data_IF_771649834078
#
_entry.id   IF_771649834078
#
_cell.length_a   1.000
_cell.length_b   1.000
_cell.length_c   1.000
_cell.angle_alpha   90.00
_cell.angle_beta   90.00
_cell.angle_gamma   90.00
#
_symmetry.space_group_name_H-M   'P 1'
#
loop_
_entity.id
_entity.type
_entity.pdbx_description
1 polymer ?
#
# COMPACT_ATOMS: atom_id res chain seq x y z
N UNK A 1 17.21 -14.85 9.62
CA UNK A 1 17.30 -15.93 8.99
C UNK A 1 16.61 -16.15 7.69
N UNK A 2 17.69 -16.06 6.92
CA UNK A 2 17.47 -16.23 5.28
C UNK A 2 16.72 -17.40 4.90
N UNK A 3 15.36 -17.10 4.91
CA UNK A 3 13.85 -17.38 4.20
C UNK A 3 14.62 -18.37 2.74
N UNK A 4 14.79 -19.58 2.62
CA UNK A 4 15.32 -19.92 1.32
C UNK A 4 14.32 -19.71 0.28
N UNK A 5 14.30 -19.15 -0.47
CA UNK A 5 13.51 -18.60 -2.19
C UNK A 5 12.91 -20.13 -2.14
N UNK A 6 11.54 -20.56 -1.38
CA UNK A 6 10.63 -21.83 -1.88
C UNK A 6 9.58 -22.01 -3.07
N UNK A 7 10.77 -21.30 -3.80
CA UNK A 7 9.97 -21.99 -5.68
C UNK A 7 9.19 -21.25 -5.98
N UNK A 8 8.62 -20.09 -6.07
CA UNK A 8 7.91 -19.68 -8.02
C UNK A 8 6.72 -19.19 -7.05
N UNK A 9 6.68 -17.85 -6.95
CA UNK A 9 5.90 -17.33 -7.53
C UNK A 9 5.42 -17.49 -9.18
N UNK A 10 4.13 -17.93 -9.26
CA UNK A 10 3.92 -18.40 -10.32
C UNK A 10 4.15 -17.15 -11.07
N UNK A 11 4.27 -16.96 -13.19
CA UNK A 11 5.08 -15.66 -13.46
C UNK A 11 3.41 -16.60 -14.51
N UNK A 12 2.77 -15.37 -14.58
CA UNK A 12 2.05 -15.78 -16.31
C UNK A 12 2.54 -15.67 -17.47
N UNK A 13 2.03 -16.40 -18.18
CA UNK A 13 2.58 -16.59 -19.36
C UNK A 13 1.81 -15.40 -20.54
N UNK A 14 1.83 -14.50 -19.67
CA UNK A 14 1.36 -13.05 -20.04
C UNK A 14 1.67 -11.93 -19.37
N UNK A 15 2.10 -10.85 -20.52
CA UNK A 15 2.45 -9.37 -19.47
C UNK A 15 0.97 -8.87 -19.50
N UNK A 16 0.35 -9.05 -19.65
CA UNK A 16 -1.77 -8.11 -20.08
C UNK A 16 -1.82 -8.42 -18.54
N UNK A 17 -2.09 -6.99 -17.78
CA UNK A 17 -2.80 -6.74 -16.76
C UNK A 17 -3.89 -5.50 -16.51
N UNK A 18 -4.51 -5.49 -15.51
CA UNK A 18 -5.79 -4.46 -15.26
C UNK A 18 -5.72 -4.17 -14.03
N UNK A 19 -5.91 -2.49 -13.63
CA UNK A 19 -5.53 -2.11 -12.62
C UNK A 19 -7.34 -1.47 -11.80
N UNK A 20 -7.56 -1.97 -10.70
CA UNK A 20 -8.71 -1.99 -10.23
C UNK A 20 -9.98 -2.96 -10.52
N UNK A 21 -10.04 -3.67 -11.24
CA UNK A 21 -11.29 -4.17 -11.99
C UNK A 21 -12.48 -4.22 -11.18
N UNK A 22 -13.39 -4.07 -11.67
CA UNK A 22 -15.02 -4.15 -10.84
C UNK A 22 -15.74 -5.31 -11.84
N UNK A 23 -15.58 -5.97 -12.10
CA UNK A 23 -15.93 -7.10 -12.70
C UNK A 23 -14.95 -8.46 -13.28
N UNK A 24 -15.18 -9.59 -12.27
CA UNK A 24 -13.90 -10.55 -12.55
C UNK A 24 -14.06 -11.95 -13.72
N UNK A 25 -15.23 -11.61 -13.88
CA UNK A 25 -15.71 -12.45 -15.05
C UNK A 25 -14.83 -11.86 -16.46
N UNK A 26 -14.72 -10.27 -16.18
CA UNK A 26 -14.37 -9.77 -17.54
C UNK A 26 -12.69 -9.34 -17.48
N UNK A 27 -11.93 -9.21 -16.51
CA UNK A 27 -10.46 -10.07 -16.21
C UNK A 27 -10.03 -11.58 -16.99
N UNK A 28 -10.73 -12.36 -16.47
CA UNK A 28 -10.74 -13.81 -16.65
C UNK A 28 -10.74 -14.05 -18.20
N UNK A 29 -11.86 -13.29 -18.92
CA UNK A 29 -12.56 -13.27 -20.43
C UNK A 29 -11.18 -12.45 -21.52
N UNK A 30 -10.80 -11.74 -21.15
CA UNK A 30 -9.78 -10.92 -21.33
C UNK A 30 -8.53 -11.42 -21.33
N UNK A 31 -8.26 -12.99 -20.68
CA UNK A 31 -6.65 -13.53 -20.83
C UNK A 31 -6.10 -12.62 -19.91
N UNK A 32 -6.52 -11.77 -18.72
CA UNK A 32 -5.20 -11.31 -18.18
C UNK A 32 -4.00 -12.38 -16.93
N UNK A 33 -3.02 -11.99 -16.78
CA UNK A 33 -2.30 -12.24 -16.19
C UNK A 33 -1.88 -11.87 -14.89
N UNK A 34 -2.13 -10.65 -14.74
CA UNK A 34 -1.75 -9.81 -13.86
C UNK A 34 -2.81 -8.63 -13.47
N UNK A 35 -3.55 -8.34 -11.49
CA UNK A 35 -4.37 -7.14 -11.33
C UNK A 35 -3.66 -6.58 -10.42
N UNK A 36 -3.97 -5.52 -10.20
CA UNK A 36 -3.56 -5.06 -8.85
C UNK A 36 -4.98 -4.33 -8.25
N UNK A 37 -4.89 -3.51 -7.15
CA UNK A 37 -5.77 -3.31 -6.00
C UNK A 37 -5.41 -2.14 -5.41
N UNK A 38 -5.70 -0.74 -5.46
CA UNK A 38 -5.58 -0.01 -4.44
C UNK A 38 -6.44 -0.28 -2.84
N UNK A 39 -5.16 -0.02 -2.31
CA UNK A 39 -6.11 -0.62 -0.41
C UNK A 39 -5.32 0.85 0.01
N UNK A 40 -6.40 1.30 0.80
CA UNK A 40 -6.71 2.09 1.45
C UNK A 40 -5.97 1.42 2.84
N UNK A 41 -4.87 1.79 2.99
CA UNK A 41 -3.99 1.24 4.23
C UNK A 41 -4.47 2.05 5.49
N UNK A 42 -5.04 3.18 6.18
CA UNK A 42 -5.73 4.33 6.83
C UNK A 42 -6.78 3.05 7.25
N UNK A 43 -7.42 2.76 6.31
CA UNK A 43 -8.69 1.73 6.57
C UNK A 43 -8.43 0.21 7.15
N UNK A 44 -7.46 -0.20 7.24
CA UNK A 44 -7.05 -1.35 7.62
C UNK A 44 -7.44 -1.45 9.03
N UNK A 45 -6.93 -0.56 9.50
CA UNK A 45 -7.01 -0.35 10.93
C UNK A 45 -8.16 0.34 11.67
N UNK A 46 -8.52 -0.12 12.74
CA UNK A 46 -9.78 0.28 13.06
C UNK A 46 -9.46 1.59 14.28
N UNK A 47 -8.19 2.04 14.17
CA UNK A 47 -8.24 3.10 15.00
C UNK A 47 -9.67 3.75 15.83
N UNK A 48 -10.85 3.51 15.04
CA UNK A 48 -11.41 4.14 16.08
C UNK A 48 -13.07 3.48 16.71
N UNK A 49 -12.55 2.17 16.53
CA UNK A 49 -13.22 0.75 17.23
C UNK A 49 -12.66 0.74 18.41
N UNK A 50 -13.58 0.55 19.78
CA UNK A 50 -12.49 0.28 21.10
C UNK A 50 -12.49 -1.26 21.28
N UNK A 51 -13.54 -1.87 20.72
CA UNK A 51 -13.96 -3.26 20.66
C UNK A 51 -13.98 -3.92 19.61
N UNK A 52 -12.36 -4.33 18.58
CA UNK A 52 -12.42 -4.85 17.33
C UNK A 52 -12.45 -6.11 17.16
N UNK A 53 -12.99 -6.68 16.15
CA UNK A 53 -13.56 -8.01 16.22
C UNK A 53 -11.90 -8.77 16.08
N UNK A 54 -10.95 -8.21 15.29
CA UNK A 54 -9.61 -8.56 15.26
C UNK A 54 -8.62 -7.89 15.62
N UNK A 55 -7.21 -8.00 16.19
CA UNK A 55 -6.46 -7.39 16.42
C UNK A 55 -4.83 -7.59 15.84
N UNK A 56 -4.05 -7.01 15.82
CA UNK A 56 -2.50 -7.43 15.58
C UNK A 56 -1.49 -6.73 16.32
N UNK A 57 -0.94 -7.74 16.99
CA UNK A 57 -0.08 -6.94 18.07
C UNK A 57 1.32 -6.52 17.02
N UNK A 58 1.47 -5.17 17.33
CA UNK A 58 2.71 -4.97 17.31
C UNK A 58 3.58 -4.04 18.59
N UNK A 59 5.01 -4.75 18.74
CA UNK A 59 5.59 -4.06 19.99
C UNK A 59 4.87 -4.36 21.20
N UNK A 60 4.20 -5.48 21.54
CA UNK A 60 2.98 -5.58 22.02
C UNK A 60 1.68 -5.10 22.51
N UNK A 61 1.32 -4.07 21.37
CA UNK A 61 0.44 -3.00 21.48
C UNK A 61 -0.80 -3.76 20.78
N UNK A 62 -1.95 -4.51 21.09
CA UNK A 62 -3.03 -4.62 20.12
C UNK A 62 -3.30 -3.48 19.17
N UNK A 63 -3.94 -3.75 17.89
CA UNK A 63 -3.79 -2.62 16.86
C UNK A 63 -5.18 -3.58 16.39
N UNK A 64 -6.23 -2.66 16.45
CA UNK A 64 -7.55 -2.88 15.82
C UNK A 64 -7.67 -3.06 14.10
N UNK A 65 -7.75 -4.24 13.74
CA UNK A 65 -8.21 -4.73 12.34
C UNK A 65 -9.90 -4.36 11.96
N UNK A 66 -9.75 -3.60 10.80
CA UNK A 66 -11.09 -3.42 9.90
C UNK A 66 -11.93 -4.63 9.12
N UNK A 67 -12.11 -5.67 9.95
CA UNK A 67 -12.49 -7.30 9.59
C UNK A 67 -13.40 -6.75 8.24
N UNK A 68 -14.16 -5.79 8.12
CA UNK A 68 -14.94 -5.19 6.68
C UNK A 68 -14.45 -5.11 5.91
N UNK A 69 -13.96 -4.22 5.77
CA UNK A 69 -12.82 -3.73 4.60
C UNK A 69 -12.13 -4.65 4.74
N UNK A 70 -11.51 -5.63 5.43
CA UNK A 70 -10.72 -6.83 4.80
C UNK A 70 -11.33 -8.29 4.03
N UNK A 71 -12.33 -8.15 4.63
CA UNK A 71 -13.42 -9.43 4.13
C UNK A 71 -13.76 -8.62 2.65
N UNK A 72 -14.00 -7.27 2.09
CA UNK A 72 -14.31 -6.95 0.50
C UNK A 72 -13.23 -7.24 0.27
N UNK A 73 -11.62 -6.81 0.51
CA UNK A 73 -10.24 -7.45 -0.58
C UNK A 73 -10.71 -8.66 -0.20
N UNK A 74 -10.51 -9.71 0.51
CA UNK A 74 -10.76 -11.37 0.31
C UNK A 74 -11.59 -11.42 -0.93
N UNK A 75 -12.65 -10.79 -0.85
CA UNK A 75 -13.60 -11.37 -1.70
C UNK A 75 -13.28 -10.69 -3.51
N UNK A 76 -12.10 -9.93 -3.20
CA UNK A 76 -11.88 -9.44 -4.71
C UNK A 76 -10.32 -10.13 -4.79
N UNK A 77 -9.29 -10.22 -4.18
CA UNK A 77 -8.27 -11.31 -4.46
C UNK A 77 -8.36 -12.47 -4.55
N UNK A 78 -9.30 -13.33 -3.54
CA UNK A 78 -9.45 -14.87 -3.48
C UNK A 78 -10.15 -15.15 -4.46
N UNK A 79 -10.45 -15.07 -5.91
CA UNK A 79 -11.10 -15.51 -7.09
C UNK A 79 -10.13 -15.29 -8.06
N UNK A 80 -9.63 -14.25 -8.29
CA UNK A 80 -8.21 -13.66 -8.92
C UNK A 80 -6.66 -14.76 -8.79
N UNK A 81 -6.29 -14.38 -7.89
CA UNK A 81 -5.76 -15.35 -7.31
C UNK A 81 -5.62 -17.08 -7.68
N UNK A 82 -7.18 -17.84 -7.11
CA UNK A 82 -7.33 -18.72 -7.63
C UNK A 82 -7.31 -19.41 -9.08
N UNK A 83 -8.16 -18.19 -9.63
CA UNK A 83 -8.00 -18.83 -10.77
C UNK A 83 -6.09 -18.30 -11.75
N UNK A 84 -5.49 -18.17 -10.72
CA UNK A 84 -4.10 -18.16 -10.94
C UNK A 84 -3.69 -16.75 -11.66
N UNK A 85 -3.93 -15.51 -11.32
CA UNK A 85 -3.45 -14.56 -11.72
C UNK A 85 -2.61 -13.99 -10.63
N UNK A 86 -1.54 -12.98 -11.03
CA UNK A 86 -0.67 -12.40 -9.96
C UNK A 86 -1.52 -10.69 -9.77
N UNK A 87 -1.80 -11.10 -8.11
CA UNK A 87 -2.52 -10.16 -7.57
C UNK A 87 -1.50 -9.23 -7.06
N UNK A 88 -0.82 -7.74 -7.20
CA UNK A 88 0.19 -7.07 -6.76
C UNK A 88 -1.27 -6.03 -5.79
N UNK A 89 -0.94 -5.43 -4.73
CA UNK A 89 -1.47 -4.47 -3.50
C UNK A 89 -0.75 -3.42 -3.79
N UNK A 90 -1.31 -2.01 -3.91
CA UNK A 90 -0.58 -0.64 -4.00
C UNK A 90 -1.72 -0.12 -2.74
N UNK A 91 -0.62 -0.49 -1.33
CA UNK A 91 -0.87 0.21 -0.26
C UNK A 91 -1.11 2.19 -0.81
N UNK A 92 -2.00 2.66 -0.39
CA UNK A 92 -2.12 4.03 -0.59
C UNK A 92 -3.11 4.51 0.66
N UNK A 93 -2.52 6.03 1.24
CA UNK A 93 -3.49 6.59 2.03
C UNK A 93 -4.22 7.05 1.88
N UNK A 94 -5.47 6.97 1.87
CA UNK A 94 -6.77 7.72 1.95
C UNK A 94 -6.72 9.17 3.44
N UNK A 95 -6.93 10.42 2.80
CA UNK A 95 -7.41 11.20 3.72
C UNK A 95 -8.64 11.85 3.73
N UNK A 96 -9.35 12.31 4.73
CA UNK A 96 -10.52 12.82 5.01
C UNK A 96 -11.08 13.78 4.19
N UNK A 97 -11.85 14.06 3.68
CA UNK A 97 -12.54 15.70 3.36
C UNK A 97 -12.42 16.65 4.86
N UNK A 98 -12.73 15.82 5.72
CA UNK A 98 -12.82 16.89 7.20
C UNK A 98 -11.83 16.86 8.18
N UNK A 99 -11.24 17.11 8.73
CA UNK A 99 -10.55 17.02 9.89
C UNK A 99 -10.78 15.68 11.21
N UNK A 100 -10.09 14.97 11.13
CA UNK A 100 -10.32 13.95 12.26
C UNK A 100 -9.07 14.40 13.25
N UNK A 101 -8.94 14.77 14.27
CA UNK A 101 -8.25 15.12 14.66
C UNK A 101 -7.67 13.81 15.63
N UNK A 102 -8.03 12.77 16.02
CA UNK A 102 -8.18 11.38 17.18
C UNK A 102 -7.29 10.32 15.46
N UNK A 103 -7.38 11.00 13.99
CA UNK A 103 -6.90 10.01 13.50
C UNK A 103 -4.99 9.67 13.26
N UNK A 104 -5.03 8.68 14.03
CA UNK A 104 -3.41 8.13 13.67
C UNK A 104 -2.09 8.33 12.33
N UNK A 105 -3.44 7.80 11.67
CA UNK A 105 -2.54 7.80 10.28
C UNK A 105 -2.65 8.84 9.40
N UNK A 106 -2.74 9.86 9.85
CA UNK A 106 -3.08 11.26 8.47
C UNK A 106 -1.61 11.54 8.82
N UNK A 107 -1.09 11.95 8.17
CA UNK A 107 0.36 12.80 8.39
C UNK A 107 0.06 14.34 8.59
N UNK A 108 1.06 14.46 9.68
CA UNK A 108 0.77 15.69 10.31
C UNK A 108 1.24 17.17 9.09
N UNK A 109 1.96 17.02 8.06
CA UNK A 109 1.94 17.79 6.47
C UNK A 109 0.84 17.79 5.98
N UNK A 110 0.37 16.55 6.13
CA UNK A 110 -0.88 16.49 4.79
C UNK A 110 -1.49 18.11 4.68
N UNK A 111 -1.27 18.14 3.89
CA UNK A 111 -2.70 19.48 3.61
C UNK A 111 -4.18 19.22 3.05
N UNK A 112 -5.03 18.68 3.72
CA UNK A 112 -6.60 18.25 3.76
C UNK A 112 -7.22 19.13 2.84
N UNK A 113 -7.16 20.42 2.91
CA UNK A 113 -7.85 21.30 2.35
C UNK A 113 -7.70 21.13 0.44
N UNK A 114 -6.18 21.01 0.54
CA UNK A 114 -5.72 21.18 -0.91
C UNK A 114 -5.45 19.86 -1.77
N UNK A 115 -5.54 18.24 -1.28
CA UNK A 115 -5.13 17.25 -1.44
C UNK A 115 -5.89 16.87 -2.32
N UNK A 116 -5.21 17.12 -4.04
CA UNK A 116 -6.29 16.70 -5.07
C UNK A 116 -7.12 15.27 -5.34
N UNK A 117 -6.15 14.52 -4.75
CA UNK A 117 -6.89 13.17 -4.99
C UNK A 117 -7.53 12.56 -3.66
N UNK A 118 -7.60 13.42 -2.69
CA UNK A 118 -7.90 12.81 -1.47
C UNK A 118 -6.50 11.91 -1.10
N UNK A 119 -5.59 11.90 -1.46
CA UNK A 119 -4.49 10.49 -0.93
C UNK A 119 -3.37 11.60 -0.07
N UNK A 120 -3.13 11.02 1.03
CA UNK A 120 -1.98 11.57 1.89
C UNK A 120 -1.00 10.94 2.14
N UNK A 121 0.65 11.00 2.94
CA UNK A 121 1.49 10.27 2.83
C UNK A 121 1.23 9.22 3.88
N UNK A 122 2.01 8.60 4.52
CA UNK A 122 2.31 7.22 5.25
C UNK A 122 2.71 8.54 6.44
N UNK A 123 1.83 8.36 7.85
CA UNK A 123 2.22 8.85 9.23
C UNK A 123 2.74 7.90 9.54
N UNK A 124 4.70 7.99 9.49
CA UNK A 124 5.67 6.87 10.13
C UNK A 124 6.39 8.29 11.50
N UNK A 125 6.05 9.44 11.24
CA UNK A 125 6.20 10.56 11.96
C UNK A 125 6.24 10.73 14.00
N UNK A 126 5.21 9.86 14.30
CA UNK A 126 4.70 10.05 15.59
C UNK A 126 5.00 8.38 15.93
N UNK A 127 4.65 7.91 17.07
CA UNK A 127 4.68 6.17 17.51
C UNK A 127 3.18 6.02 17.37
N UNK A 128 2.39 6.32 17.23
CA UNK A 128 0.68 5.75 16.55
C UNK A 128 0.77 5.82 15.80
N UNK A 129 1.18 6.25 14.78
CA UNK A 129 0.69 6.34 13.20
C UNK A 129 2.35 5.75 12.71
N UNK A 130 3.35 5.25 13.12
CA UNK A 130 3.95 3.64 12.65
C UNK A 130 3.49 2.48 13.27
N UNK A 131 2.67 2.60 14.54
CA UNK A 131 2.18 1.43 14.51
C UNK A 131 1.35 1.08 13.82
N UNK A 132 0.19 1.72 13.56
CA UNK A 132 -0.77 1.75 12.59
C UNK A 132 -0.80 1.24 11.11
N UNK A 133 0.64 2.12 10.74
CA UNK A 133 1.27 1.91 9.37
C UNK A 133 1.61 -0.12 9.37
N UNK A 134 2.83 -0.09 10.41
CA UNK A 134 2.71 -1.11 10.65
C UNK A 134 1.99 -2.27 10.75
N UNK A 135 1.24 -2.02 11.80
CA UNK A 135 -0.02 -3.19 12.01
C UNK A 135 -0.56 -3.51 10.20
N UNK A 136 -1.11 -2.42 9.76
CA UNK A 136 -1.82 -2.71 8.35
C UNK A 136 -1.15 -3.73 7.54
N UNK A 137 0.05 -3.42 7.49
CA UNK A 137 1.06 -4.00 6.25
C UNK A 137 1.61 -5.32 6.61
N UNK A 138 1.63 -5.40 8.50
CA UNK A 138 2.17 -6.81 8.83
C UNK A 138 0.79 -7.51 8.46
N UNK A 139 -0.49 -7.64 8.69
CA UNK A 139 -1.70 -7.90 8.61
C UNK A 139 -1.55 -8.44 7.27
N UNK A 140 -1.76 -7.58 6.48
CA UNK A 140 -2.34 -7.66 5.20
C UNK A 140 -1.10 -8.94 4.26
N UNK A 141 0.27 -8.45 4.77
CA UNK A 141 1.60 -9.57 4.11
C UNK A 141 1.01 -10.67 5.08
N UNK A 142 0.75 -11.28 6.03
CA UNK A 142 0.43 -12.27 6.31
C UNK A 142 -0.71 -13.08 6.15
N UNK A 143 -1.95 -12.32 5.93
CA UNK A 143 -2.93 -12.78 5.68
C UNK A 143 -3.36 -13.39 4.28
N UNK A 144 -2.11 -12.67 3.00
CA UNK A 144 -2.14 -12.78 2.21
C UNK A 144 -0.75 -13.72 1.57
N UNK A 145 -0.17 -14.61 2.44
CA UNK A 145 1.36 -15.35 2.16
C UNK A 145 1.30 -16.39 1.66
N UNK A 146 -0.20 -17.26 1.67
CA UNK A 146 0.14 -18.40 1.01
C UNK A 146 -0.76 -18.72 0.02
N UNK A 147 -0.19 -19.06 -1.19
CA UNK A 147 -0.80 -19.87 -2.76
C UNK A 147 -1.85 -20.32 -2.42
N UNK A 148 -2.21 -21.29 -1.31
CA UNK A 148 -3.37 -22.21 -0.98
C UNK A 148 -4.05 -21.78 0.12
N UNK A 149 -3.66 -20.43 0.43
CA UNK A 149 -3.86 -19.90 1.62
C UNK A 149 -5.73 -19.88 1.36
N UNK A 150 -6.56 -19.41 2.80
CA UNK A 150 -8.09 -19.44 3.04
C UNK A 150 -8.10 -17.91 2.12
N UNK A 151 -7.74 -16.74 2.12
CA UNK A 151 -7.75 -15.50 1.95
C UNK A 151 -7.17 -15.52 0.58
N UNK A 152 -6.47 -16.13 -0.36
CA UNK A 152 -6.25 -15.99 -1.61
C UNK A 152 -4.49 -15.77 -1.41
N UNK A 153 -3.98 -15.06 -2.35
CA UNK A 153 -2.16 -14.88 -2.15
C UNK A 153 -2.10 -13.79 -3.24
N UNK A 154 -1.46 -12.84 -2.54
CA UNK A 154 -0.71 -11.48 -3.18
C UNK A 154 1.39 -11.56 -3.44
N UNK A 155 1.37 -11.78 -4.47
CA UNK A 155 2.63 -11.75 -4.51
C UNK A 155 3.44 -10.81 -4.60
N UNK A 156 3.18 -9.41 -4.82
CA UNK A 156 3.48 -8.10 -4.81
C UNK A 156 2.87 -7.16 -4.10
N UNK A 157 4.38 -5.85 -3.21
CA UNK A 157 3.46 -4.79 -3.11
C UNK A 157 3.70 -3.33 -3.19
N UNK A 158 2.92 -2.29 -3.92
CA UNK A 158 3.84 -1.30 -4.50
C UNK A 158 3.61 0.02 -3.65
N UNK A 159 4.63 -0.05 -3.05
CA UNK A 159 4.30 1.05 -1.58
C UNK A 159 4.21 2.60 -2.47
N UNK A 160 3.15 3.09 -2.01
CA UNK A 160 2.56 4.25 -2.34
C UNK A 160 1.88 4.46 -3.86
N UNK A 161 1.50 5.26 -4.11
CA UNK A 161 1.46 5.68 -6.02
C UNK A 161 2.17 6.77 -6.94
N UNK A 162 2.67 6.60 -7.54
CA UNK A 162 2.96 7.99 -7.90
C UNK A 162 4.06 8.78 -7.48
N UNK A 163 4.71 7.91 -6.08
CA UNK A 163 5.33 9.50 -5.01
C UNK A 163 6.14 10.52 -5.36
N UNK A 164 7.05 10.70 -6.40
CA UNK A 164 7.67 11.75 -7.26
C UNK A 164 6.42 12.89 -7.11
N UNK A 165 5.33 12.53 -7.58
CA UNK A 165 4.11 13.23 -7.63
C UNK A 165 3.49 13.31 -6.49
N UNK A 166 3.78 13.80 -5.76
CA UNK A 166 3.79 13.84 -3.85
C UNK A 166 2.15 14.55 -3.71
N UNK A 167 2.27 15.87 -4.28
CA UNK A 167 0.95 16.71 -4.17
C UNK A 167 -0.32 15.90 -4.23
N UNK A 168 -0.40 15.02 -5.46
CA UNK A 168 -1.30 14.65 -6.15
C UNK A 168 -1.73 12.79 -4.95
N UNK A 169 -0.54 12.31 -5.05
CA UNK A 169 -0.79 10.51 -4.89
C UNK A 169 -0.15 10.48 -3.26
N UNK A 170 0.57 11.47 -2.20
CA UNK A 170 1.48 10.53 -1.18
C UNK A 170 1.42 12.21 -0.52
N UNK A 171 0.33 13.12 -0.21
CA UNK A 171 0.66 14.58 0.58
C UNK A 171 1.01 14.64 1.50
N UNK A 172 2.16 15.39 1.81
CA UNK A 172 2.48 15.94 2.90
C UNK A 172 3.12 17.79 2.66
N UNK A 173 2.38 17.85 2.42
CA UNK A 173 2.24 19.34 2.56
C UNK A 173 3.26 19.89 0.92
N UNK A 174 3.83 20.94 1.08
CA UNK A 174 5.11 21.38 -0.19
C UNK A 174 6.08 20.85 0.72
N UNK A 175 6.76 20.20 -0.15
CA UNK A 175 7.59 19.37 0.48
C UNK A 175 9.12 19.14 -0.92
N UNK A 176 10.35 19.13 -0.61
CA UNK A 176 11.33 18.93 -1.48
C UNK A 176 11.89 17.89 -1.60
N UNK A 177 12.41 17.40 -2.66
CA UNK A 177 12.59 15.87 -2.65
C UNK A 177 13.20 15.25 -1.90
N UNK A 178 13.98 15.77 -1.05
CA UNK A 178 14.76 15.35 -0.12
C UNK A 178 14.21 14.62 1.30
N UNK A 179 13.00 15.74 1.20
CA UNK A 179 11.96 15.85 2.44
C UNK A 179 11.29 14.41 1.94
N UNK A 180 10.67 14.47 1.03
CA UNK A 180 9.65 13.40 0.28
C UNK A 180 10.78 12.34 0.39
N UNK A 181 12.04 12.03 0.31
CA UNK A 181 12.16 10.62 0.35
C UNK A 181 12.81 10.16 1.85
N UNK A 182 13.30 10.85 2.72
CA UNK A 182 13.45 10.65 3.84
C UNK A 182 12.39 10.85 4.70
N UNK A 183 11.44 10.96 4.22
CA UNK A 183 9.82 10.92 4.60
C UNK A 183 8.99 9.56 4.23
N UNK A 184 9.38 9.04 2.98
CA UNK A 184 8.98 7.91 2.34
C UNK A 184 9.67 6.41 2.86
N UNK A 185 11.02 6.87 2.71
CA UNK A 185 12.01 5.55 3.18
C UNK A 185 11.87 4.88 4.15
N UNK A 186 11.23 4.70 5.50
CA UNK A 186 10.96 4.49 6.46
C UNK A 186 9.73 3.32 5.80
N UNK A 187 8.88 4.05 5.30
CA UNK A 187 7.85 3.71 5.36
C UNK A 187 7.70 2.10 4.13
N UNK A 188 8.78 2.39 2.67
CA UNK A 188 8.95 1.64 1.43
C UNK A 188 9.88 0.20 3.00
N UNK A 189 10.70 0.37 3.90
CA UNK A 189 11.21 -0.20 4.77
C UNK A 189 10.82 -1.49 5.75
N UNK A 190 10.26 0.08 6.64
CA UNK A 190 8.88 -1.48 7.54
C UNK A 190 7.80 -2.21 6.43
N UNK A 191 7.57 -1.65 5.26
CA UNK A 191 6.71 -2.50 4.25
C UNK A 191 7.56 -4.40 3.73
N UNK A 192 8.81 -3.45 3.20
CA UNK A 192 9.60 -4.62 3.05
C UNK A 192 10.16 -5.60 4.28
N UNK A 193 10.43 -5.10 5.12
CA UNK A 193 10.32 -6.04 6.41
C UNK A 193 9.38 -6.82 6.92
N UNK A 194 7.97 -6.12 7.22
CA UNK A 194 6.99 -6.85 6.92
C UNK A 194 6.06 -8.23 6.18
N UNK A 195 6.70 -7.57 5.02
CA UNK A 195 6.71 -8.82 3.56
C UNK A 195 7.81 -10.22 3.91
N UNK A 196 8.74 -9.65 4.00
CA UNK A 196 10.13 -10.68 3.98
C UNK A 196 10.04 -11.85 5.19
N UNK A 197 9.23 -10.89 6.69
CA UNK A 197 8.62 -11.86 7.56
C UNK A 197 7.90 -12.50 7.60
N UNK A 198 6.82 -12.16 6.64
CA UNK A 198 5.26 -13.50 6.02
C UNK A 198 5.68 -14.21 5.20
N UNK A 199 6.61 -14.13 3.84
CA UNK A 199 6.95 -14.90 3.06
C UNK A 199 8.01 -14.11 2.41
N UNK A 200 9.30 -14.95 2.25
CA UNK A 200 10.38 -14.22 1.71
C UNK A 200 10.31 -13.57 0.14
N UNK A 201 8.96 -14.71 -0.59
CA UNK A 201 8.50 -14.76 -1.84
C UNK A 201 7.96 -13.46 -2.28
N UNK A 202 7.58 -12.60 -0.86
CA UNK A 202 6.89 -11.14 -1.45
C UNK A 202 7.94 -9.91 -1.97
N UNK A 203 7.51 -9.50 -2.69
CA UNK A 203 8.09 -8.54 -3.51
C UNK A 203 7.26 -7.02 -3.37
N UNK A 204 8.60 -6.08 -3.29
CA UNK A 204 8.08 -4.58 -2.81
C UNK A 204 8.81 -4.06 -3.70
N UNK A 205 8.02 -2.72 -4.18
CA UNK A 205 8.71 -2.11 -5.37
C UNK A 205 8.13 -0.91 -4.99
N UNK A 206 8.40 0.19 -5.64
CA UNK A 206 7.85 1.84 -5.56
C UNK A 206 7.48 2.21 -7.45
N UNK A 207 6.31 2.99 -7.16
CA UNK A 207 5.79 3.42 -7.98
C UNK A 207 6.73 4.74 -8.24
N UNK A 208 6.60 4.85 -9.95
CA UNK A 208 6.56 6.37 -10.25
C UNK A 208 5.46 6.64 -11.80
N UNK A 209 5.49 7.71 -11.78
CA UNK A 209 5.29 8.10 -13.66
C UNK A 209 5.94 8.14 -14.14
N UNK A 210 5.51 8.67 -15.23
CA UNK A 210 6.02 8.37 -16.40
C UNK A 210 6.81 10.09 -16.64
N UNK A 211 6.81 11.01 -15.99
CA UNK A 211 7.73 12.07 -15.74
C UNK A 211 9.45 11.89 -14.96
N UNK A 212 10.54 11.00 -16.06
CA UNK A 212 11.54 11.07 -15.47
C UNK A 212 12.46 12.14 -15.35
N UNK A 213 12.20 13.03 -16.58
CA UNK A 213 13.49 14.49 -16.11
C UNK A 213 12.54 15.42 -16.31
N UNK A 214 11.24 15.29 -15.79
CA UNK A 214 10.37 16.23 -16.02
C UNK A 214 9.46 16.11 -14.50
N UNK A 215 8.36 17.64 -14.21
CA UNK A 215 7.69 17.03 -12.67
C UNK A 215 6.15 16.99 -13.25
N UNK A 216 5.38 17.00 -12.86
CA UNK A 216 3.63 16.94 -13.68
C UNK A 216 3.52 18.37 -13.14
N UNK A 217 3.77 19.09 -11.92
CA UNK A 217 3.83 20.02 -11.45
C UNK A 217 4.91 21.16 -11.53
N UNK A 218 4.90 22.63 -11.96
CA UNK A 218 6.36 23.54 -11.83
C UNK A 218 6.37 24.22 -10.80
N UNK A 219 5.48 23.96 -9.75
CA UNK A 219 6.14 24.30 -8.80
C UNK A 219 6.96 22.70 -7.87
N UNK A 220 8.48 22.73 -7.83
CA UNK A 220 8.88 21.59 -6.91
C UNK A 220 9.03 21.06 -6.13
N UNK A 221 8.35 22.28 -5.20
CA UNK A 221 7.80 21.60 -4.09
C UNK A 221 6.15 21.08 -3.99
N UNK A 222 5.70 20.41 -4.77
CA UNK A 222 4.39 19.59 -5.01
C UNK A 222 4.84 18.23 -6.12
N UNK A 223 6.23 18.47 -6.70
CA UNK A 223 6.39 17.19 -7.68
C UNK A 223 7.74 17.24 -7.93
N UNK A 224 8.39 16.36 -7.41
CA UNK A 224 9.82 15.99 -8.45
C UNK A 224 10.06 15.16 -9.48
N UNK A 225 11.18 15.17 -10.20
CA UNK A 225 11.66 14.47 -11.00
C UNK A 225 11.28 13.11 -10.74
N UNK A 226 11.18 11.89 -11.47
CA UNK A 226 11.60 10.29 -11.06
C UNK A 226 12.99 10.18 -10.28
N UNK A 227 14.01 11.05 -11.34
CA UNK A 227 15.29 10.83 -11.09
C UNK A 227 16.03 11.00 -9.41
N UNK A 228 14.96 12.12 -9.41
CA UNK A 228 15.35 12.81 -7.76
C UNK A 228 14.95 12.55 -6.91
N UNK A 229 14.09 11.08 -6.99
CA UNK A 229 13.36 10.28 -6.06
C UNK A 229 14.37 8.98 -5.91
N UNK A 230 15.08 8.59 -6.85
CA UNK A 230 15.49 7.16 -7.13
C UNK A 230 17.66 7.23 -6.94
N UNK A 231 17.67 8.59 -7.37
CA UNK A 231 19.65 9.24 -7.31
C UNK A 231 19.94 9.40 -5.69
#
# INVERSE_FOLDING_TARGET
PSGAYRGGVHRPDTIKGITCPVDHDDVLALGNGWVDFGVMLNVVTAWWDPDPEEVWVVDGRPIGINMHYVRSLDADIKPLSDAGLRVILIPINAVPTEVQPANPTIHPRTDLALTPNHLGAFNLTDHEGYLHYRAAIEFLAHRYDDPEGEHGFVSDYVIGNEIQSHWYWHNMGESTPEELVRDYVPALRVAWLACQKANPDLRVYVSLDHNWNTRVDPNPLKAAEGREVLD
#
